data_IF_961983846465
#
_entry.id   IF_961983846465
#
_cell.length_a   1.000
_cell.length_b   1.000
_cell.length_c   1.000
_cell.angle_alpha   90.00
_cell.angle_beta   90.00
_cell.angle_gamma   90.00
#
_symmetry.space_group_name_H-M   'P 1'
#
loop_
_entity.id
_entity.type
_entity.pdbx_description
1 polymer ?
#
# COMPACT_ATOMS: atom_id res chain seq x y z
N UNK A 1 -39.91 -30.99 -22.31
CA UNK A 1 -38.58 -31.50 -21.16
C UNK A 1 -37.69 -30.72 -20.70
N UNK A 2 -38.17 -29.89 -19.71
CA UNK A 2 -37.64 -28.90 -18.34
C UNK A 2 -36.40 -29.31 -17.40
N UNK A 3 -34.77 -29.55 -18.24
CA UNK A 3 -34.25 -30.16 -17.22
C UNK A 3 -33.63 -28.85 -16.05
N UNK A 4 -34.11 -29.55 -14.57
CA UNK A 4 -33.95 -28.67 -13.46
C UNK A 4 -32.31 -29.14 -13.17
N UNK A 5 -31.81 -28.20 -13.37
CA UNK A 5 -30.15 -28.60 -12.71
C UNK A 5 -30.37 -27.17 -11.09
N UNK A 6 -30.84 -27.98 -10.18
CA UNK A 6 -30.30 -27.58 -8.99
C UNK A 6 -28.98 -27.87 -8.68
N UNK A 7 -27.97 -26.48 -8.55
CA UNK A 7 -27.12 -26.50 -8.44
C UNK A 7 -27.06 -26.13 -6.31
N UNK A 8 -26.67 -27.68 -6.34
CA UNK A 8 -26.74 -27.68 -4.82
C UNK A 8 -24.80 -26.77 -4.84
N UNK A 9 -24.84 -25.79 -4.01
CA UNK A 9 -23.69 -25.21 -3.68
C UNK A 9 -23.63 -25.91 -2.44
N UNK A 10 -22.12 -26.88 -2.28
CA UNK A 10 -21.65 -27.44 -1.16
C UNK A 10 -21.16 -26.87 -0.54
N UNK A 11 -21.52 -26.18 0.33
CA UNK A 11 -20.39 -25.58 1.93
C UNK A 11 -19.57 -26.09 2.35
N UNK A 12 -18.10 -25.81 1.43
CA UNK A 12 -17.35 -26.47 1.59
C UNK A 12 -16.38 -26.32 3.04
N UNK A 13 -16.33 -26.90 3.91
CA UNK A 13 -16.02 -27.25 4.99
C UNK A 13 -14.75 -26.51 5.01
N UNK A 14 -14.95 -24.91 5.63
CA UNK A 14 -13.77 -24.22 5.83
C UNK A 14 -12.46 -24.37 5.77
N UNK A 15 -12.67 -25.10 7.12
CA UNK A 15 -11.55 -25.63 7.91
C UNK A 15 -10.62 -26.62 7.44
N UNK A 16 -11.34 -27.84 6.41
CA UNK A 16 -9.70 -28.46 6.32
C UNK A 16 -9.30 -27.95 4.96
N UNK A 17 -10.03 -26.66 4.07
CA UNK A 17 -9.21 -25.90 2.76
C UNK A 17 -7.83 -25.31 3.48
N UNK A 18 -7.67 -25.14 4.97
CA UNK A 18 -6.55 -24.46 5.60
C UNK A 18 -5.84 -25.24 6.58
N UNK A 19 -5.99 -26.47 6.86
CA UNK A 19 -5.28 -26.94 7.99
C UNK A 19 -5.27 -26.50 8.72
N UNK A 20 -6.32 -25.69 9.26
CA UNK A 20 -6.70 -25.21 10.42
C UNK A 20 -7.35 -26.22 11.32
N UNK A 21 -6.15 -27.05 12.45
CA UNK A 21 -6.79 -28.17 13.42
C UNK A 21 -7.50 -27.11 13.99
N UNK A 22 -8.66 -27.69 14.68
CA UNK A 22 -9.74 -27.39 15.79
C UNK A 22 -9.28 -26.30 16.87
N UNK A 23 -8.32 -26.33 17.28
CA UNK A 23 -7.55 -26.12 18.38
C UNK A 23 -7.06 -24.41 18.41
N UNK A 24 -6.76 -24.02 17.62
CA UNK A 24 -5.70 -22.67 17.50
C UNK A 24 -6.76 -21.26 16.86
N UNK A 25 -8.05 -21.60 17.06
CA UNK A 25 -8.34 -20.08 16.92
C UNK A 25 -9.84 -20.25 17.12
N UNK A 26 -10.21 -20.77 18.37
CA UNK A 26 -11.44 -20.54 19.61
C UNK A 26 -10.41 -20.05 20.81
N UNK A 27 -10.46 -18.47 20.35
CA UNK A 27 -10.07 -17.67 21.42
C UNK A 27 -12.00 -16.84 21.94
N UNK A 28 -12.53 -18.10 22.61
CA UNK A 28 -13.88 -17.75 22.96
C UNK A 28 -13.60 -16.00 24.06
N UNK A 29 -13.21 -15.21 23.79
CA UNK A 29 -13.46 -14.41 25.18
C UNK A 29 -14.33 -14.83 26.26
N UNK A 30 -13.82 -15.41 27.03
CA UNK A 30 -14.99 -15.41 28.37
C UNK A 30 -14.64 -13.59 28.89
N UNK A 31 -15.62 -13.62 29.46
CA UNK A 31 -16.27 -12.39 30.24
C UNK A 31 -15.06 -11.69 31.18
N UNK A 32 -14.04 -12.19 31.40
CA UNK A 32 -12.97 -12.21 32.68
C UNK A 32 -11.53 -12.52 32.20
N UNK A 33 -11.30 -12.31 30.79
CA UNK A 33 -10.13 -12.28 30.65
C UNK A 33 -9.43 -11.07 30.35
N UNK A 34 -8.33 -10.79 31.19
CA UNK A 34 -7.43 -9.22 31.43
C UNK A 34 -7.10 -8.78 29.93
N UNK A 35 -7.72 -7.81 29.19
CA UNK A 35 -7.36 -6.98 28.00
C UNK A 35 -5.94 -7.92 27.26
N UNK A 36 -5.95 -8.21 26.59
CA UNK A 36 -4.62 -9.18 25.43
C UNK A 36 -3.74 -7.89 25.28
N UNK A 37 -2.29 -7.99 26.06
CA UNK A 37 -1.20 -7.57 25.76
C UNK A 37 -1.34 -6.18 24.94
N UNK A 38 -1.80 -5.53 25.98
CA UNK A 38 -1.68 -3.61 25.53
C UNK A 38 -0.33 -3.51 25.72
N UNK A 39 0.77 -3.21 24.84
CA UNK A 39 2.32 -2.83 24.80
C UNK A 39 1.99 -0.97 25.55
N UNK A 40 2.00 -0.79 26.72
CA UNK A 40 1.62 0.43 27.21
C UNK A 40 0.86 1.24 27.06
N UNK A 41 -0.24 0.72 26.56
CA UNK A 41 -1.43 1.03 25.96
C UNK A 41 -1.49 1.39 24.51
N UNK A 42 -0.75 1.01 24.18
CA UNK A 42 -0.79 0.84 22.27
C UNK A 42 -1.29 -0.61 21.64
N UNK A 43 -2.02 -0.67 20.88
CA UNK A 43 -3.21 -1.79 20.21
C UNK A 43 -2.02 -2.28 19.11
N UNK A 44 -1.13 -3.57 19.95
CA UNK A 44 -0.53 -4.40 18.60
C UNK A 44 -0.98 -5.66 18.19
N UNK A 45 -2.21 -5.82 18.45
CA UNK A 45 -2.62 -6.96 17.27
C UNK A 45 -3.89 -6.00 16.57
N UNK A 46 -3.79 -6.30 15.02
CA UNK A 46 -4.38 -5.88 14.16
C UNK A 46 -5.78 -6.54 14.29
N UNK A 47 -6.91 -5.76 14.34
CA UNK A 47 -8.34 -6.05 14.90
C UNK A 47 -9.30 -6.03 13.46
N UNK A 48 -9.70 -7.02 12.71
CA UNK A 48 -10.31 -7.03 11.66
C UNK A 48 -11.75 -7.58 12.21
N UNK A 49 -12.37 -6.32 11.44
CA UNK A 49 -14.17 -5.97 12.06
C UNK A 49 -14.49 -6.70 10.86
N UNK A 50 -16.07 -7.74 11.20
CA UNK A 50 -16.55 -7.75 10.42
C UNK A 50 -18.30 -7.49 11.03
N UNK A 51 -18.54 -7.08 10.08
CA UNK A 51 -20.30 -6.21 10.24
C UNK A 51 -21.18 -7.30 9.37
N UNK A 52 -22.21 -7.72 9.83
CA UNK A 52 -22.98 -8.55 9.30
C UNK A 52 -23.73 -8.33 8.29
N UNK A 53 -23.57 -9.46 6.99
CA UNK A 53 -23.02 -9.15 6.15
C UNK A 53 -24.81 -9.52 5.67
N UNK A 54 -25.72 -8.90 5.06
CA UNK A 54 -26.87 -9.01 4.56
C UNK A 54 -26.70 -10.26 3.72
N UNK A 55 -25.86 -10.75 3.21
CA UNK A 55 -25.66 -12.25 2.10
C UNK A 55 -25.90 -13.26 2.96
N UNK A 56 -25.84 -13.30 4.18
CA UNK A 56 -25.71 -14.28 5.51
C UNK A 56 -26.83 -13.79 6.28
N UNK A 57 -27.56 -14.95 6.00
CA UNK A 57 -28.99 -14.94 6.64
C UNK A 57 -29.06 -15.21 8.24
N UNK A 58 -27.97 -16.02 8.67
CA UNK A 58 -27.78 -16.66 9.99
C UNK A 58 -26.77 -15.45 10.96
N UNK A 59 -26.17 -14.55 10.54
CA UNK A 59 -25.25 -13.77 11.24
C UNK A 59 -25.61 -12.93 12.16
N UNK A 60 -26.16 -13.18 13.57
CA UNK A 60 -26.55 -12.43 14.78
C UNK A 60 -25.80 -11.51 15.41
N UNK A 61 -24.24 -11.53 15.59
CA UNK A 61 -23.08 -10.45 15.78
C UNK A 61 -22.36 -10.11 15.52
N UNK A 62 -21.56 -9.00 15.02
CA UNK A 62 -20.61 -8.04 14.62
C UNK A 62 -19.15 -9.12 15.50
N UNK A 63 -18.44 -9.73 14.89
CA UNK A 63 -17.36 -10.30 15.20
C UNK A 63 -15.92 -9.43 14.92
N UNK A 64 -15.21 -9.44 15.52
CA UNK A 64 -13.91 -9.18 15.43
C UNK A 64 -12.95 -10.32 15.35
N UNK A 65 -12.13 -10.26 14.29
CA UNK A 65 -10.97 -11.67 14.46
C UNK A 65 -9.94 -10.46 14.32
N UNK A 66 -8.77 -10.99 15.55
CA UNK A 66 -7.72 -11.00 16.15
C UNK A 66 -6.37 -11.48 15.23
N UNK A 67 -5.44 -10.57 14.74
CA UNK A 67 -4.52 -10.99 14.25
C UNK A 67 -3.53 -11.60 15.42
N UNK A 68 -2.44 -12.34 14.79
CA UNK A 68 -1.14 -12.25 15.90
C UNK A 68 -0.62 -11.05 16.38
N UNK A 69 -0.23 -11.00 17.42
CA UNK A 69 0.54 -9.88 18.18
C UNK A 69 1.77 -9.36 17.61
N UNK A 70 2.39 -8.26 17.27
CA UNK A 70 3.54 -7.49 16.93
C UNK A 70 4.16 -7.67 18.14
N UNK A 71 5.66 -7.08 17.83
CA UNK A 71 6.23 -7.22 19.30
C UNK A 71 5.93 -5.81 19.84
N UNK A 72 6.14 -5.52 21.07
CA UNK A 72 6.33 -4.61 21.65
C UNK A 72 7.14 -3.33 21.67
N UNK A 73 8.74 -4.07 20.99
CA UNK A 73 9.51 -3.48 20.97
C UNK A 73 9.43 -2.73 19.70
N UNK A 74 8.35 -2.87 18.55
CA UNK A 74 7.87 -1.92 17.60
C UNK A 74 7.39 -0.88 18.07
N UNK A 75 6.86 -0.72 19.25
CA UNK A 75 6.11 0.83 19.77
C UNK A 75 7.15 1.80 19.47
N UNK A 76 8.15 1.96 19.62
CA UNK A 76 8.95 3.15 19.28
C UNK A 76 9.43 3.93 17.86
N UNK A 77 9.63 2.58 17.10
CA UNK A 77 9.39 2.87 15.49
C UNK A 77 7.81 3.87 14.89
N UNK A 78 6.56 2.97 15.96
CA UNK A 78 5.56 3.72 15.49
C UNK A 78 5.42 5.35 15.81
N UNK A 79 6.39 5.60 17.04
CA UNK A 79 5.76 6.25 17.68
C UNK A 79 6.91 7.83 16.77
N UNK A 80 7.93 6.72 16.18
CA UNK A 80 8.87 7.77 15.55
C UNK A 80 8.39 8.60 14.66
N UNK A 81 6.88 7.84 13.47
CA UNK A 81 6.46 8.69 12.41
C UNK A 81 5.02 9.03 13.03
N UNK A 82 4.78 9.22 14.01
CA UNK A 82 3.27 10.31 14.74
C UNK A 82 2.46 8.55 14.09
N UNK A 83 2.67 7.57 14.01
CA UNK A 83 1.83 6.18 14.10
C UNK A 83 0.94 5.38 14.77
N UNK A 84 1.61 5.70 16.00
CA UNK A 84 1.19 4.81 16.83
C UNK A 84 -0.60 5.74 18.14
N UNK A 85 -1.34 5.03 18.51
CA UNK A 85 -2.82 4.98 18.53
C UNK A 85 -2.80 6.73 19.28
N UNK A 86 -2.07 7.03 20.25
CA UNK A 86 -1.82 8.60 20.91
C UNK A 86 -1.91 9.62 19.81
N UNK A 87 -1.35 9.54 18.17
CA UNK A 87 -1.49 10.10 17.78
C UNK A 87 -2.33 10.15 16.41
N UNK A 88 -3.34 9.77 17.10
CA UNK A 88 -5.10 9.83 15.94
C UNK A 88 -4.96 11.28 15.59
N UNK A 89 -5.52 10.77 14.46
CA UNK A 89 -6.15 12.38 13.63
C UNK A 89 -7.09 12.89 13.90
N UNK A 90 -7.74 13.67 14.25
CA UNK A 90 -9.14 14.00 14.47
C UNK A 90 -9.52 15.03 13.84
N UNK A 91 -8.20 15.74 13.28
CA UNK A 91 -8.87 17.21 12.02
C UNK A 91 -8.71 16.63 10.64
N UNK A 92 -9.83 16.77 9.82
CA UNK A 92 -9.53 16.81 8.38
C UNK A 92 -8.02 17.52 7.66
N UNK A 93 -7.27 16.71 7.26
CA UNK A 93 -6.13 17.58 6.70
C UNK A 93 -6.52 17.51 5.15
N UNK A 94 -6.30 19.22 4.73
CA UNK A 94 -6.58 19.04 3.25
C UNK A 94 -5.62 18.33 2.34
N UNK A 95 -6.18 17.84 1.13
CA UNK A 95 -5.43 17.48 -0.52
C UNK A 95 -5.18 18.38 -0.82
N UNK A 96 -3.58 18.08 -1.16
CA UNK A 96 -2.74 19.00 -2.01
C UNK A 96 -3.09 18.95 -3.63
N UNK A 97 -3.70 19.56 -4.15
CA UNK A 97 -3.82 19.70 -5.55
C UNK A 97 -2.60 20.07 -6.61
N UNK A 98 -2.19 19.53 -7.87
CA UNK A 98 -1.15 20.70 -8.96
C UNK A 98 -1.24 21.46 -9.10
N UNK A 99 -2.76 22.02 -9.09
CA UNK A 99 -2.97 23.77 -9.26
C UNK A 99 -2.36 24.72 -7.79
N UNK A 100 -2.19 24.05 -6.72
CA UNK A 100 -1.18 24.49 -5.47
C UNK A 100 -0.36 24.95 -5.60
N UNK A 101 0.58 24.03 -6.50
CA UNK A 101 2.11 24.13 -6.53
C UNK A 101 2.31 24.88 -7.69
N UNK A 102 1.56 25.73 -8.13
CA UNK A 102 1.64 26.91 -8.86
C UNK A 102 1.94 27.95 -8.00
N UNK A 103 0.91 28.29 -7.19
CA UNK A 103 0.77 29.40 -6.33
C UNK A 103 1.59 29.61 -5.38
N UNK A 104 2.24 28.18 -4.56
CA UNK A 104 2.80 28.55 -2.98
C UNK A 104 4.14 27.33 -2.74
N UNK A 105 4.01 26.59 -4.03
CA UNK A 105 5.16 25.78 -3.56
C UNK A 105 4.37 24.26 -2.61
N UNK A 106 3.33 24.57 -2.75
CA UNK A 106 2.15 23.93 -2.00
C UNK A 106 1.64 22.86 -2.59
N UNK A 107 2.08 21.82 -3.58
CA UNK A 107 1.41 21.10 -3.98
C UNK A 107 1.80 19.55 -3.25
N UNK A 108 1.26 18.50 -3.71
CA UNK A 108 1.51 16.90 -3.75
C UNK A 108 3.10 16.74 -3.93
N UNK A 109 3.95 15.72 -3.38
CA UNK A 109 5.02 15.66 -3.12
C UNK A 109 5.00 14.30 -4.44
N UNK A 110 6.18 14.17 -5.44
CA UNK A 110 6.64 12.68 -5.85
C UNK A 110 7.48 12.37 -4.79
N UNK A 111 7.75 11.05 -4.65
CA UNK A 111 8.31 10.43 -4.37
C UNK A 111 8.98 9.19 -4.64
N UNK A 112 10.00 9.12 -5.00
CA UNK A 112 10.70 7.64 -5.77
C UNK A 112 12.06 7.64 -4.68
N UNK A 113 12.25 5.81 -5.46
CA UNK A 113 13.19 5.54 -4.26
C UNK A 113 14.27 4.51 -5.52
N UNK A 114 15.61 4.46 -5.14
CA UNK A 114 16.82 3.58 -6.19
C UNK A 114 18.10 3.61 -5.62
N UNK A 115 18.36 2.49 -6.19
CA UNK A 115 19.95 2.11 -6.15
C UNK A 115 20.70 2.52 -7.18
N UNK A 116 22.11 2.31 -7.49
CA UNK A 116 23.03 2.59 -8.81
C UNK A 116 22.24 1.49 -9.92
N UNK A 117 21.90 0.33 -9.40
CA UNK A 117 21.68 -0.46 -10.24
C UNK A 117 20.78 -0.43 -11.72
N UNK A 118 19.44 0.76 -10.52
CA UNK A 118 18.29 1.38 -11.47
C UNK A 118 18.51 2.42 -12.06
N UNK A 119 19.49 3.34 -11.75
CA UNK A 119 20.23 4.43 -12.11
C UNK A 119 19.54 4.83 -13.39
N UNK A 120 19.62 4.22 -14.44
CA UNK A 120 19.06 4.41 -16.05
C UNK A 120 17.68 4.86 -15.53
N UNK A 121 16.51 3.80 -15.17
CA UNK A 121 15.34 3.80 -14.94
C UNK A 121 15.18 5.08 -14.51
N UNK A 122 15.56 5.11 -12.83
CA UNK A 122 15.55 6.66 -12.49
C UNK A 122 15.61 7.92 -13.01
N UNK A 123 16.74 8.05 -13.77
CA UNK A 123 16.96 9.03 -14.81
C UNK A 123 15.65 9.42 -16.01
N UNK A 124 15.20 8.19 -16.44
CA UNK A 124 14.26 8.28 -17.16
C UNK A 124 13.34 8.53 -16.49
N UNK A 125 12.67 8.32 -15.36
CA UNK A 125 11.66 8.64 -14.42
C UNK A 125 11.92 10.35 -14.07
N UNK A 126 12.62 10.52 -13.60
CA UNK A 126 13.07 12.46 -13.10
C UNK A 126 12.71 12.96 -14.26
N UNK A 127 13.27 12.54 -15.53
CA UNK A 127 12.89 13.30 -17.09
C UNK A 127 11.60 12.86 -16.96
N UNK A 128 10.89 12.28 -16.94
CA UNK A 128 9.41 11.97 -17.34
C UNK A 128 8.70 12.84 -16.26
N UNK A 129 9.06 12.81 -15.06
CA UNK A 129 8.05 13.85 -14.00
C UNK A 129 8.34 15.58 -14.20
N UNK A 130 9.47 15.69 -14.43
CA UNK A 130 10.04 17.09 -15.14
C UNK A 130 9.41 17.51 -16.50
N UNK A 131 8.86 16.69 -17.43
CA UNK A 131 8.33 16.90 -18.65
C UNK A 131 7.21 17.03 -18.74
N UNK A 132 6.83 15.95 -17.39
CA UNK A 132 4.96 16.20 -17.47
C UNK A 132 4.30 17.21 -16.65
N UNK A 133 5.03 17.00 -15.53
CA UNK A 133 4.67 18.26 -14.22
C UNK A 133 5.46 19.46 -13.92
N UNK A 134 5.98 19.54 -14.90
CA UNK A 134 7.11 20.90 -15.06
C UNK A 134 8.42 20.62 -14.22
N UNK A 135 9.29 21.58 -14.42
CA UNK A 135 10.70 21.67 -13.86
C UNK A 135 10.42 21.78 -12.18
N UNK A 136 9.51 22.64 -11.90
CA UNK A 136 9.77 22.52 -10.09
C UNK A 136 8.44 22.14 -9.67
N UNK A 137 8.03 20.53 -9.95
CA UNK A 137 7.44 20.03 -9.26
C UNK A 137 8.26 19.15 -8.24
N UNK A 138 8.32 19.43 -6.90
CA UNK A 138 8.73 18.57 -6.07
C UNK A 138 8.99 17.31 -5.89
N UNK A 139 9.95 16.82 -6.23
CA UNK A 139 10.33 15.48 -5.83
C UNK A 139 11.28 15.04 -4.42
N UNK A 140 10.71 13.70 -3.80
CA UNK A 140 11.99 13.54 -2.84
C UNK A 140 12.19 12.13 -3.38
N UNK A 141 13.73 11.95 -3.46
CA UNK A 141 14.38 10.48 -4.03
C UNK A 141 15.31 10.26 -2.61
N UNK A 142 15.18 9.18 -2.86
CA UNK A 142 15.81 7.96 -1.97
C UNK A 142 16.58 7.49 -2.57
N UNK A 143 18.46 7.19 -2.30
CA UNK A 143 19.41 6.67 -2.50
C UNK A 143 18.91 5.04 -1.04
N UNK A 144 18.91 4.24 -1.95
CA UNK A 144 18.65 2.75 -1.64
C UNK A 144 20.54 1.98 -1.32
N UNK A 145 21.35 2.50 -2.30
CA UNK A 145 22.88 2.10 -2.36
C UNK A 145 23.19 2.92 -3.43
N UNK A 146 24.16 3.28 -3.34
CA UNK A 146 25.58 3.18 -4.20
C UNK A 146 25.75 4.25 -5.32
N UNK A 147 24.42 5.16 -5.60
CA UNK A 147 24.01 6.42 -6.01
C UNK A 147 25.14 7.29 -5.53
N UNK A 148 24.52 7.75 -4.37
CA UNK A 148 25.23 9.14 -3.46
C UNK A 148 26.82 8.94 -3.57
N UNK A 149 27.58 7.86 -3.06
CA UNK A 149 28.58 7.20 -3.44
C UNK A 149 29.34 7.93 -5.34
N UNK A 150 28.58 7.41 -5.74
CA UNK A 150 28.83 7.82 -7.75
C UNK A 150 28.63 8.70 -8.10
N UNK A 151 30.11 9.66 -8.39
CA UNK A 151 30.17 11.46 -8.26
C UNK A 151 29.56 11.82 -9.30
N UNK A 152 29.44 10.73 -10.73
CA UNK A 152 29.03 10.96 -11.85
C UNK A 152 27.60 10.81 -11.93
N UNK A 153 26.94 9.66 -11.11
CA UNK A 153 25.50 9.50 -10.98
C UNK A 153 24.86 11.06 -10.05
N UNK A 154 25.49 11.40 -8.73
CA UNK A 154 25.00 12.50 -8.21
C UNK A 154 25.47 14.09 -8.99
N UNK A 155 25.98 14.26 -9.91
CA UNK A 155 26.56 15.41 -10.76
C UNK A 155 25.06 15.66 -11.66
N UNK A 156 24.16 14.24 -12.26
CA UNK A 156 22.90 13.93 -12.84
C UNK A 156 22.29 14.66 -11.92
N UNK A 157 21.87 14.03 -10.92
CA UNK A 157 21.10 13.97 -9.64
C UNK A 157 21.09 15.22 -9.47
N UNK A 158 21.91 16.45 -8.66
CA UNK A 158 22.06 17.59 -8.45
C UNK A 158 21.60 18.53 -9.39
N UNK A 159 21.55 18.33 -10.57
CA UNK A 159 21.00 18.68 -11.74
C UNK A 159 19.37 18.86 -11.82
N UNK A 160 18.70 18.26 -10.92
CA UNK A 160 17.28 18.02 -11.71
C UNK A 160 16.88 19.46 -9.92
N UNK A 161 16.36 20.33 -10.80
CA UNK A 161 15.24 21.05 -10.40
C UNK A 161 14.43 20.68 -9.12
N UNK A 162 14.06 21.21 -7.97
CA UNK A 162 13.49 21.18 -6.88
C UNK A 162 13.00 19.53 -6.66
N UNK A 163 14.56 18.88 -6.48
CA UNK A 163 14.95 17.26 -6.51
C UNK A 163 15.17 16.95 -5.04
N UNK A 164 14.42 17.37 -3.98
CA UNK A 164 15.72 16.60 -2.30
C UNK A 164 16.09 15.14 -2.44
N UNK A 165 17.64 15.56 -2.89
CA UNK A 165 18.01 13.42 -2.57
C UNK A 165 18.82 13.11 -0.85
N UNK A 166 18.14 12.00 -0.75
CA UNK A 166 18.49 11.62 0.82
C UNK A 166 18.99 10.08 0.73
N UNK A 167 19.71 9.69 1.45
CA UNK A 167 20.50 8.30 1.73
C UNK A 167 19.68 7.48 2.45
N UNK A 168 18.76 6.84 2.13
CA UNK A 168 18.02 5.76 3.38
C UNK A 168 18.70 4.92 4.25
N UNK A 169 18.58 5.50 5.60
CA UNK A 169 18.86 4.91 6.58
C UNK A 169 18.20 3.05 6.98
N UNK A 170 18.76 1.78 6.63
CA UNK A 170 18.49 1.01 7.03
C UNK A 170 18.31 0.27 8.66
N UNK A 171 18.79 1.26 9.27
CA UNK A 171 19.05 1.00 10.80
C UNK A 171 17.79 1.36 11.22
N UNK A 172 16.63 1.73 10.72
CA UNK A 172 15.21 2.35 11.06
C UNK A 172 14.55 1.41 11.11
N UNK A 173 15.06 -0.13 10.55
CA UNK A 173 14.09 -1.16 10.38
C UNK A 173 14.84 -1.57 11.19
N UNK A 174 14.10 -3.49 11.48
CA UNK A 174 15.38 -4.47 11.98
C UNK A 174 16.37 -5.30 11.07
N UNK A 175 17.47 -5.24 11.48
CA UNK A 175 18.39 -6.36 9.99
C UNK A 175 17.75 -7.40 9.46
N UNK A 176 16.92 -8.14 9.82
CA UNK A 176 16.36 -9.03 9.29
C UNK A 176 15.58 -8.82 8.38
N UNK A 177 14.64 -7.31 8.10
CA UNK A 177 13.83 -6.78 6.98
C UNK A 177 14.69 -6.05 5.93
N UNK A 178 16.04 -5.69 6.23
CA UNK A 178 16.80 -4.80 5.53
C UNK A 178 17.15 -5.15 3.84
N UNK A 179 17.09 -6.15 3.30
CA UNK A 179 16.47 -6.65 1.64
C UNK A 179 16.09 -5.98 0.95
N UNK A 180 16.61 -5.29 -0.06
CA UNK A 180 15.90 -4.59 -1.06
C UNK A 180 14.60 -5.25 -1.73
N UNK A 181 14.67 -6.78 -2.13
CA UNK A 181 13.72 -7.41 -2.46
C UNK A 181 12.19 -8.01 -1.45
N UNK A 182 12.40 -7.49 -0.18
CA UNK A 182 11.43 -7.58 1.04
C UNK A 182 10.42 -5.73 0.69
N UNK A 183 10.62 -4.98 0.16
CA UNK A 183 10.64 -3.63 -0.02
C UNK A 183 9.61 -3.36 1.04
N UNK A 184 10.37 -3.55 2.45
CA UNK A 184 9.90 -2.94 3.30
C UNK A 184 10.24 -1.51 3.90
N UNK A 185 11.42 -1.10 3.52
CA UNK A 185 11.95 0.60 3.89
C UNK A 185 10.97 0.89 2.63
N UNK A 186 10.04 0.86 1.53
CA UNK A 186 9.15 1.27 0.64
C UNK A 186 8.26 2.05 1.70
N UNK A 187 7.67 1.21 2.82
CA UNK A 187 6.70 1.94 3.73
C UNK A 187 7.36 2.74 4.22
N UNK A 188 8.71 2.13 4.96
CA UNK A 188 9.13 3.06 5.96
C UNK A 188 9.46 4.51 5.26
N UNK A 189 9.96 4.34 4.08
CA UNK A 189 9.95 5.70 3.08
C UNK A 189 8.48 6.73 3.37
N UNK A 190 7.26 6.22 2.77
CA UNK A 190 5.81 6.97 2.63
C UNK A 190 5.70 6.82 4.12
N UNK A 191 6.05 6.52 5.11
CA UNK A 191 5.86 6.92 6.24
C UNK A 191 6.82 7.95 6.88
N UNK A 192 8.03 8.29 6.64
CA UNK A 192 8.93 9.61 6.90
C UNK A 192 8.66 11.03 6.23
N UNK A 193 7.77 10.89 4.73
CA UNK A 193 7.58 11.71 4.09
C UNK A 193 6.20 12.04 4.34
N UNK A 194 5.44 10.94 4.74
CA UNK A 194 3.97 12.02 5.64
C UNK A 194 4.09 12.35 6.21
N UNK A 195 5.03 12.18 7.67
CA UNK A 195 5.10 13.32 8.56
C UNK A 195 5.48 14.69 8.23
N UNK A 196 6.16 15.01 6.99
CA UNK A 196 6.31 16.65 6.57
C UNK A 196 5.60 16.60 5.45
N UNK A 197 4.41 16.05 4.57
CA UNK A 197 3.93 16.64 3.58
C UNK A 197 2.86 15.45 3.56
N UNK A 198 1.19 16.39 3.68
CA UNK A 198 0.28 15.70 3.56
C UNK A 198 0.02 14.74 2.55
N UNK A 199 0.36 15.41 1.48
CA UNK A 199 -0.09 14.53 -0.07
C UNK A 199 0.97 14.11 -0.61
N UNK A 200 1.27 12.81 -0.68
CA UNK A 200 2.29 11.94 -1.27
C UNK A 200 2.25 11.03 -2.50
N UNK A 201 2.59 11.12 -3.56
CA UNK A 201 2.62 10.11 -4.78
C UNK A 201 4.35 9.32 -4.77
N UNK A 202 4.02 8.09 -4.18
CA UNK A 202 5.32 7.63 -4.62
C UNK A 202 4.79 6.33 -5.57
N UNK A 203 6.09 6.81 -6.55
CA UNK A 203 6.25 5.61 -7.69
C UNK A 203 7.48 5.36 -7.94
N UNK A 204 7.27 3.92 -8.50
CA UNK A 204 8.98 3.29 -9.04
C UNK A 204 9.62 4.06 -9.86
N UNK A 205 10.91 3.25 -9.80
CA UNK A 205 11.63 4.53 -11.09
C UNK A 205 10.91 3.26 -12.63
N UNK A 206 10.33 2.35 -12.56
CA UNK A 206 10.13 1.49 -13.82
C UNK A 206 8.43 2.27 -14.69
N UNK A 207 8.33 3.68 -13.41
CA UNK A 207 6.71 4.05 -13.87
C UNK A 207 6.98 5.36 -15.07
N UNK A 208 6.29 5.41 -16.00
CA UNK A 208 6.11 6.58 -16.87
C UNK A 208 5.19 6.88 -16.64
N UNK A 209 4.93 8.43 -16.70
CA UNK A 209 3.14 9.31 -17.21
C UNK A 209 3.32 9.93 -18.22
N UNK A 210 2.13 9.88 -19.19
CA UNK A 210 2.15 10.60 -20.04
C UNK A 210 1.17 11.87 -20.03
N UNK A 211 0.79 11.86 -18.85
CA UNK A 211 -0.12 13.54 -18.91
C UNK A 211 -0.40 13.73 -17.40
N UNK A 212 -0.83 14.48 -16.73
CA UNK A 212 -0.45 15.04 -15.82
C UNK A 212 -2.34 15.36 -15.17
N UNK A 213 -3.36 15.35 -15.70
CA UNK A 213 -4.55 15.68 -15.36
C UNK A 213 -5.12 13.67 -14.65
N UNK A 214 -4.73 13.13 -14.49
CA UNK A 214 -5.30 11.69 -14.34
C UNK A 214 -5.43 11.47 -12.63
N UNK A 215 -4.79 12.57 -11.82
CA UNK A 215 -5.18 12.92 -10.19
C UNK A 215 -6.12 14.03 -9.79
N UNK A 216 -6.44 14.40 -10.57
CA UNK A 216 -7.86 15.01 -10.14
C UNK A 216 -9.52 14.43 -9.70
N UNK A 217 -9.97 13.22 -10.90
CA UNK A 217 -10.87 12.77 -9.81
C UNK A 217 -9.96 12.06 -8.45
N UNK A 218 -9.35 11.60 -8.56
CA UNK A 218 -8.97 11.14 -6.78
C UNK A 218 -8.71 11.82 -6.02
N UNK A 219 -8.03 12.92 -5.93
CA UNK A 219 -8.46 14.33 -5.20
C UNK A 219 -9.16 14.91 -4.76
N UNK A 220 -10.50 15.17 -5.67
CA UNK A 220 -11.40 15.53 -5.71
C UNK A 220 -12.59 14.19 -4.82
N UNK A 221 -12.14 13.15 -4.97
CA UNK A 221 -12.72 11.86 -4.46
C UNK A 221 -12.79 12.09 -2.67
N UNK A 222 -11.33 11.90 -2.40
CA UNK A 222 -10.27 12.07 -1.15
C UNK A 222 -11.35 12.91 -0.17
N UNK A 223 -10.72 14.41 -1.04
CA UNK A 223 -11.35 15.40 -0.14
C UNK A 223 -13.07 15.14 -0.20
N UNK A 224 -13.60 14.59 -0.61
CA UNK A 224 -15.35 14.41 -0.58
C UNK A 224 -15.18 13.19 0.70
N UNK A 225 -13.96 12.52 1.11
CA UNK A 225 -14.39 11.88 2.04
C UNK A 225 -14.72 9.99 1.57
N UNK A 226 -15.17 10.46 -0.04
CA UNK A 226 -15.70 9.20 -0.91
C UNK A 226 -14.80 7.56 -1.35
N UNK A 227 -13.45 8.28 -1.08
CA UNK A 227 -12.63 6.86 -1.12
C UNK A 227 -11.73 6.60 -0.25
N UNK A 228 -10.77 5.50 -0.24
CA UNK A 228 -10.01 5.60 0.39
C UNK A 228 -8.79 7.00 -0.04
N UNK A 229 -8.09 7.55 1.23
CA UNK A 229 -6.41 8.63 1.28
C UNK A 229 -5.49 7.64 0.87
N UNK A 230 -5.81 6.24 0.64
CA UNK A 230 -4.23 5.81 0.19
C UNK A 230 -5.18 4.78 -1.29
N UNK A 231 -4.83 4.90 -2.18
CA UNK A 231 -5.41 4.79 -3.31
C UNK A 231 -3.98 3.97 -4.26
N UNK A 232 -4.09 3.34 -4.98
CA UNK A 232 -3.52 1.87 -5.57
C UNK A 232 -3.79 1.71 -7.47
N UNK A 233 -3.77 2.83 -7.93
CA UNK A 233 -4.58 2.95 -9.66
C UNK A 233 -4.73 1.59 -10.17
N UNK A 234 -3.75 1.10 -9.42
CA UNK A 234 -4.02 -0.65 -10.75
C UNK A 234 -3.99 -1.54 -10.17
N UNK A 235 -4.07 -2.91 -10.64
CA UNK A 235 -3.99 -4.34 -10.07
C UNK A 235 -2.89 -4.73 -11.08
N UNK A 236 -2.59 -5.79 -10.20
CA UNK A 236 -1.42 -6.88 -10.82
C UNK A 236 -1.76 -7.65 -12.30
N UNK A 237 -3.34 -7.72 -12.35
CA UNK A 237 -3.34 -8.86 -12.98
C UNK A 237 -3.46 -10.34 -12.76
N UNK A 238 -3.32 -10.38 -11.27
CA UNK A 238 -3.93 -11.68 -10.75
C UNK A 238 -4.17 -11.27 -9.26
N UNK A 239 -4.67 -12.60 -8.31
CA UNK A 239 -5.64 -12.07 -7.22
C UNK A 239 -4.23 -11.41 -6.09
N UNK A 240 -4.87 -11.22 -4.83
CA UNK A 240 -4.57 -11.47 -3.65
C UNK A 240 -4.12 -12.53 -3.20
N UNK A 241 -5.09 -13.30 -3.02
CA UNK A 241 -4.80 -14.46 -2.56
C UNK A 241 -3.32 -15.76 -3.55
N UNK A 242 -3.19 -15.27 -4.74
CA UNK A 242 -2.55 -16.62 -5.04
C UNK A 242 -0.90 -15.69 -4.72
N UNK A 243 -0.87 -14.36 -4.84
CA UNK A 243 0.09 -13.59 -4.50
C UNK A 243 0.50 -13.13 -3.11
N UNK A 244 -0.13 -13.69 -1.82
CA UNK A 244 -0.17 -13.42 -0.65
C UNK A 244 0.61 -15.20 0.01
N UNK A 245 1.62 -14.86 0.85
CA UNK A 245 1.74 -15.62 1.90
C UNK A 245 1.16 -15.87 2.64
N UNK A 246 1.07 -17.74 3.29
CA UNK A 246 -0.37 -18.26 4.71
C UNK A 246 0.17 -16.46 5.63
N UNK A 247 0.97 -17.29 6.02
CA UNK A 247 1.86 -16.84 7.40
C UNK A 247 1.39 -14.95 7.38
N UNK A 248 0.69 -14.22 6.12
CA UNK A 248 1.21 -12.94 6.64
C UNK A 248 -0.72 -12.61 6.71
N UNK A 249 -1.60 -13.83 6.35
CA UNK A 249 -2.74 -13.71 6.67
C UNK A 249 -3.26 -13.89 8.68
N UNK A 250 -1.73 -14.67 9.11
CA UNK A 250 -2.05 -14.92 10.55
C UNK A 250 -2.05 -13.35 11.77
N UNK A 251 -0.70 -12.51 10.95
CA UNK A 251 -0.72 -11.33 11.19
C UNK A 251 -2.01 -10.31 10.74
N UNK A 252 -2.39 -10.25 9.68
CA UNK A 252 -3.09 -9.80 9.12
C UNK A 252 -4.48 -10.26 8.55
N UNK A 253 -5.48 -10.82 9.07
CA UNK A 253 -6.22 -11.62 8.93
C UNK A 253 -7.24 -10.67 7.62
N UNK A 254 -7.79 -11.40 6.43
CA UNK A 254 -8.49 -10.80 5.80
C UNK A 254 -9.69 -10.85 5.24
N UNK A 255 -10.55 -9.49 5.12
CA UNK A 255 -12.20 -9.87 5.29
C UNK A 255 -12.83 -10.32 3.89
N UNK A 256 -11.80 -10.60 2.62
CA UNK A 256 -12.28 -10.93 1.51
C UNK A 256 -11.65 -12.56 1.39
N UNK A 257 -10.75 -13.30 2.21
CA UNK A 257 -10.98 -14.58 2.50
C UNK A 257 -11.80 -15.16 3.63
N UNK A 258 -12.32 -14.06 4.55
CA UNK A 258 -13.13 -14.76 5.50
C UNK A 258 -14.75 -14.79 5.07
N UNK A 259 -14.88 -13.57 5.04
CA UNK A 259 -16.61 -13.35 4.82
C UNK A 259 -16.80 -13.49 3.32
N UNK A 260 -16.12 -13.69 2.36
CA UNK A 260 -16.53 -13.45 0.62
C UNK A 260 -15.15 -14.26 0.04
N UNK A 261 -15.13 -15.08 0.21
CA UNK A 261 -13.89 -15.64 -0.32
C UNK A 261 -14.15 -16.08 -1.86
N UNK A 262 -13.10 -15.13 -2.17
CA UNK A 262 -13.22 -14.97 -3.87
C UNK A 262 -11.66 -14.55 -4.17
N UNK A 263 -11.24 -15.67 -4.75
CA UNK A 263 -10.09 -15.67 -5.51
C UNK A 263 -10.05 -15.40 -6.47
N UNK A 264 -10.87 -14.16 -7.10
CA UNK A 264 -10.27 -13.09 -7.99
C UNK A 264 -10.11 -12.00 -7.77
N UNK A 265 -10.74 -11.46 -6.39
CA UNK A 265 -10.14 -10.42 -5.67
C UNK A 265 -8.40 -10.00 -6.16
N UNK A 266 -8.37 -8.42 -7.01
CA UNK A 266 -7.14 -8.50 -7.76
C UNK A 266 -6.41 -8.34 -6.65
N UNK A 267 -4.77 -8.04 -6.56
CA UNK A 267 -3.90 -7.53 -5.89
C UNK A 267 -3.62 -6.26 -6.41
N UNK A 268 -3.37 -5.26 -5.80
CA UNK A 268 -2.77 -4.20 -6.15
C UNK A 268 -1.61 -4.04 -6.64
N UNK A 269 -1.16 -2.78 -7.79
CA UNK A 269 0.23 -2.36 -7.89
C UNK A 269 1.00 -1.26 -7.06
N UNK A 270 1.98 -1.68 -6.08
CA UNK A 270 2.58 -1.02 -4.80
C UNK A 270 3.56 0.14 -5.46
N UNK A 271 3.97 -0.23 -6.95
CA UNK A 271 4.75 0.67 -7.54
C UNK A 271 4.41 1.82 -7.74
N UNK A 272 2.85 1.87 -7.48
CA UNK A 272 2.37 3.25 -7.61
C UNK A 272 1.28 3.78 -6.96
N UNK A 273 1.32 4.70 -5.59
CA UNK A 273 0.22 4.69 -4.34
C UNK A 273 0.23 6.64 -4.98
N UNK A 274 -0.94 6.99 -4.17
CA UNK A 274 -1.38 8.22 -3.72
C UNK A 274 -1.62 7.85 -2.44
N UNK A 275 -1.56 9.13 -1.59
CA UNK A 275 -1.58 8.70 -0.12
C UNK A 275 -1.56 9.78 -0.06
N UNK A 276 -2.95 10.31 0.87
CA UNK A 276 -3.24 12.05 1.89
C UNK A 276 -3.11 11.63 3.43
N UNK A 277 -2.67 12.50 3.95
CA UNK A 277 -2.87 12.05 5.39
C UNK A 277 -4.25 12.42 6.01
N UNK A 278 -4.35 11.19 6.96
CA UNK A 278 -5.30 11.25 7.30
C UNK A 278 -5.60 10.12 8.54
N UNK A 279 -6.41 10.16 9.51
CA UNK A 279 -6.88 9.28 10.25
C UNK A 279 -6.72 7.55 9.60
N UNK A 280 -7.75 7.24 8.31
CA UNK A 280 -7.38 5.70 7.92
C UNK A 280 -5.86 6.11 7.80
N UNK A 281 -5.15 6.65 6.76
CA UNK A 281 -4.30 6.50 6.09
C UNK A 281 -2.80 6.11 7.12
N UNK A 282 -2.99 6.74 9.09
CA UNK A 282 -2.35 6.65 9.48
C UNK A 282 -2.64 5.13 9.99
N UNK A 283 -3.99 4.66 10.21
CA UNK A 283 -4.12 3.13 10.87
C UNK A 283 -3.23 2.13 9.59
N UNK A 284 -3.62 2.17 8.30
CA UNK A 284 -3.23 1.73 7.34
C UNK A 284 -1.62 1.62 7.43
N UNK A 285 -0.99 2.67 7.47
CA UNK A 285 0.60 2.85 7.64
C UNK A 285 0.68 1.76 8.96
N UNK A 286 0.24 2.34 10.05
CA UNK A 286 0.58 1.63 11.63
C UNK A 286 0.85 0.39 11.38
N UNK A 287 0.08 -0.56 10.74
CA UNK A 287 -0.50 -1.67 10.59
C UNK A 287 0.74 -2.31 9.74
N UNK A 288 0.78 -1.29 8.45
CA UNK A 288 2.03 -1.65 7.21
C UNK A 288 3.45 -1.84 7.76
N UNK A 289 3.35 -0.84 8.55
CA UNK A 289 5.02 -0.50 9.63
C UNK A 289 5.09 -1.47 10.09
N UNK A 290 4.49 -2.01 10.87
CA UNK A 290 4.65 -3.00 11.61
C UNK A 290 4.86 -4.45 11.14
N UNK A 291 3.82 -4.87 10.39
CA UNK A 291 4.33 -5.94 9.56
C UNK A 291 5.78 -5.88 8.24
N UNK A 292 6.22 -4.53 8.11
CA UNK A 292 7.50 -4.14 7.31
C UNK A 292 8.10 -4.34 8.18
N UNK A 293 8.26 -4.12 9.42
CA UNK A 293 9.23 -4.57 10.57
C UNK A 293 9.45 -5.68 11.20
N UNK A 294 8.72 -6.75 10.96
CA UNK A 294 8.12 -7.87 10.60
C UNK A 294 8.48 -8.88 9.98
N UNK A 295 9.83 -9.68 10.35
CA UNK A 295 9.94 -10.68 9.05
C UNK A 295 8.72 -11.94 8.57
N UNK A 296 8.44 -12.23 9.67
CA UNK A 296 7.50 -13.07 9.48
C UNK A 296 6.24 -12.78 8.68
N UNK A 297 5.71 -11.26 9.17
CA UNK A 297 4.58 -11.09 8.18
C UNK A 297 5.24 -10.76 6.77
N UNK A 298 5.99 -8.96 6.72
CA UNK A 298 6.74 -8.68 5.39
C UNK A 298 7.02 -10.08 4.23
N UNK A 299 8.28 -11.05 4.78
CA UNK A 299 8.53 -11.48 4.28
C UNK A 299 9.26 -12.82 4.84
N UNK A 300 7.61 -13.77 5.02
CA UNK A 300 7.74 -14.89 5.36
C UNK A 300 8.60 -16.34 5.54
N UNK A 301 9.01 -16.73 6.18
CA UNK A 301 9.79 -18.18 5.36
C UNK A 301 9.33 -19.30 4.68
N UNK A 302 9.98 -19.21 3.53
CA UNK A 302 9.40 -20.12 2.64
C UNK A 302 8.47 -18.95 0.97
N UNK A 303 8.87 -17.85 1.41
CA UNK A 303 8.54 -16.63 0.60
C UNK A 303 8.75 -16.83 -0.87
N UNK A 304 8.36 -17.09 -2.15
CA UNK A 304 9.14 -16.79 -3.09
C UNK A 304 8.33 -15.55 -4.04
N UNK A 305 9.29 -14.55 -4.29
CA UNK A 305 8.97 -13.48 -5.44
C UNK A 305 8.24 -13.76 -6.72
N UNK A 306 8.73 -15.06 -7.18
CA UNK A 306 8.32 -15.11 -8.65
C UNK A 306 6.95 -15.72 -8.42
N UNK A 307 6.41 -15.40 -9.05
CA UNK A 307 4.90 -15.43 -9.49
C UNK A 307 4.85 -16.60 -10.65
N UNK A 308 4.55 -17.60 -10.77
CA UNK A 308 4.53 -18.20 -12.16
C UNK A 308 3.08 -18.40 -13.01
N UNK A 309 3.33 -18.53 -14.06
CA UNK A 309 1.95 -18.36 -15.07
C UNK A 309 1.80 -19.90 -15.29
N UNK A 310 0.17 -20.12 -15.06
CA UNK A 310 -0.98 -19.57 -14.36
C UNK A 310 -1.04 -18.97 -13.37
N UNK A 311 -1.55 -18.05 -13.04
CA UNK A 311 -2.05 -17.12 -12.11
C UNK A 311 -3.20 -18.35 -11.64
N UNK A 312 -2.92 -19.09 -10.70
CA UNK A 312 -3.90 -19.82 -10.12
C UNK A 312 -3.35 -20.50 -8.80
N UNK A 313 -4.48 -20.95 -7.76
CA UNK A 313 -4.51 -21.08 -6.40
C UNK A 313 -3.92 -19.75 -5.57
N UNK A 314 -3.75 -20.33 -4.27
CA UNK A 314 -3.49 -19.42 -3.26
C UNK A 314 -1.90 -19.71 -2.70
N UNK A 315 -1.35 -18.83 -2.26
CA UNK A 315 -0.23 -18.74 -1.53
C UNK A 315 0.65 -19.14 -2.61
N UNK A 316 0.93 -18.95 -3.53
CA UNK A 316 1.96 -19.79 -4.25
C UNK A 316 2.80 -18.82 -5.05
N UNK A 317 2.94 -17.74 -4.31
CA UNK A 317 3.84 -17.28 -4.28
C UNK A 317 3.74 -15.54 -3.57
N UNK A 318 4.73 -14.93 -3.13
CA UNK A 318 4.72 -13.60 -2.50
C UNK A 318 5.30 -12.24 -2.78
N UNK A 319 4.32 -11.18 -3.22
CA UNK A 319 4.34 -9.87 -3.51
C UNK A 319 4.18 -8.69 -1.75
N UNK A 320 5.77 -8.73 -1.54
CA UNK A 320 5.99 -8.64 0.02
C UNK A 320 4.29 -7.30 0.36
N UNK A 321 5.02 -6.00 -0.02
CA UNK A 321 4.80 -5.02 0.22
C UNK A 321 3.22 -4.76 -0.44
N UNK A 322 2.94 -5.14 -2.19
CA UNK A 322 1.96 -5.06 -2.33
C UNK A 322 1.09 -6.21 -1.69
N UNK A 323 1.14 -7.15 -0.87
CA UNK A 323 0.23 -7.53 0.01
C UNK A 323 -0.46 -7.44 1.01
N UNK A 324 0.81 -6.74 1.82
CA UNK A 324 0.37 -5.95 3.02
C UNK A 324 -0.53 -4.99 2.61
N UNK A 325 -0.34 -3.88 1.69
CA UNK A 325 -0.75 -2.68 1.31
C UNK A 325 -2.40 -3.48 1.16
N UNK A 326 -2.92 -4.52 0.23
CA UNK A 326 -3.89 -5.29 -0.34
C UNK A 326 -4.36 -5.34 0.41
N UNK A 327 -4.03 -5.93 1.40
CA UNK A 327 -5.07 -6.72 2.42
C UNK A 327 -5.60 -5.30 3.43
N UNK A 328 -4.65 -4.84 4.00
CA UNK A 328 -5.06 -3.45 4.55
C UNK A 328 -5.99 -2.35 3.91
N UNK A 329 -5.76 -2.12 2.96
CA UNK A 329 -6.66 -1.26 1.98
C UNK A 329 -8.13 -2.37 1.90
N UNK A 330 -7.92 -3.28 1.07
CA UNK A 330 -9.56 -4.18 2.00
C UNK A 330 -10.07 -3.85 3.01
N UNK A 331 -9.44 -3.94 3.73
CA UNK A 331 -10.01 -4.04 4.84
C UNK A 331 -10.77 -2.85 5.85
N UNK A 332 -9.63 -1.77 5.18
CA UNK A 332 -10.29 -1.02 6.04
C UNK A 332 -11.16 -0.19 4.78
N UNK A 333 -11.44 0.11 3.67
CA UNK A 333 -12.31 0.04 2.83
C UNK A 333 -13.85 -0.61 3.65
N UNK A 334 -13.75 -2.11 3.56
CA UNK A 334 -14.95 -2.57 4.28
C UNK A 334 -15.24 -1.91 5.54
N UNK A 335 -14.07 -1.44 6.41
CA UNK A 335 -14.79 -0.87 7.95
C UNK A 335 -15.11 0.43 7.46
N UNK A 336 -14.68 1.15 6.47
CA UNK A 336 -15.49 2.41 6.25
C UNK A 336 -16.75 2.43 5.75
N UNK A 337 -16.43 1.44 4.47
CA UNK A 337 -17.92 1.15 3.82
C UNK A 337 -19.20 0.78 4.86
N UNK A 338 -19.19 0.27 5.89
CA UNK A 338 -19.79 -0.19 7.18
C UNK A 338 -20.30 1.06 7.90
N UNK A 339 -19.67 2.09 7.91
CA UNK A 339 -19.74 3.51 8.91
C UNK A 339 -20.18 4.51 7.84
N UNK A 340 -19.86 4.26 6.26
CA UNK A 340 -20.63 5.19 5.77
C UNK A 340 -20.97 4.44 4.24
N UNK A 341 -22.14 4.36 3.85
CA UNK A 341 -22.87 3.80 2.90
C UNK A 341 -22.86 4.57 2.03
N UNK A 342 -22.07 5.73 1.85
CA UNK A 342 -21.63 6.25 0.53
C UNK A 342 -20.60 6.43 0.12
N UNK A 343 -19.52 5.62 0.68
CA UNK A 343 -18.24 5.30 0.77
C UNK A 343 -18.11 4.40 -0.79
N UNK A 344 -16.84 4.66 -1.75
CA UNK A 344 -16.91 3.56 -2.54
C UNK A 344 -15.26 3.02 -2.40
N UNK A 345 -15.50 1.67 -2.32
CA UNK A 345 -13.89 0.92 -2.45
C UNK A 345 -13.61 1.27 -3.59
N UNK A 346 -12.62 0.27 -3.69
CA UNK A 346 -11.91 0.29 -4.94
C UNK A 346 -12.69 -0.73 -5.84
N UNK A 347 -13.68 -1.42 -5.35
CA UNK A 347 -14.44 -2.79 -6.16
C UNK A 347 -15.78 -1.87 -6.73
N UNK A 348 -16.67 -0.47 -6.14
CA UNK A 348 -17.52 -0.36 -6.47
C UNK A 348 -17.02 0.67 -8.17
N UNK A 349 -18.28 0.34 -8.95
CA UNK A 349 -18.46 0.82 -10.22
C UNK A 349 -18.14 2.44 -10.25
N UNK A 350 -18.68 3.34 -9.33
CA UNK A 350 -18.44 4.49 -9.22
C UNK A 350 -16.66 5.01 -9.33
N UNK A 351 -16.29 4.18 -8.51
CA UNK A 351 -14.98 4.36 -8.03
C UNK A 351 -14.07 5.22 -9.18
N UNK A 352 -13.21 5.98 -9.49
CA UNK A 352 -12.67 6.75 -10.13
C UNK A 352 -11.73 5.55 -10.96
N UNK A 353 -10.99 4.51 -10.57
CA UNK A 353 -10.47 3.59 -11.30
C UNK A 353 -11.69 2.31 -12.23
N UNK A 354 -12.57 2.49 -11.65
CA UNK A 354 -13.68 1.52 -12.69
C UNK A 354 -14.54 2.33 -13.23
N UNK A 355 -14.53 3.34 -13.37
CA UNK A 355 -15.24 4.20 -14.84
C UNK A 355 -14.54 4.17 -15.92
N UNK A 356 -15.41 3.30 -17.09
CA UNK A 356 -15.37 3.04 -18.38
C UNK A 356 -14.82 4.50 -18.95
N UNK A 357 -13.78 4.60 -20.07
CA UNK A 357 -13.30 5.69 -20.32
C UNK A 357 -12.01 6.00 -20.06
N UNK A 358 -11.90 5.83 -18.88
CA UNK A 358 -10.80 6.84 -17.80
C UNK A 358 -9.61 6.27 -17.84
N UNK A 359 -8.73 6.57 -18.95
CA UNK A 359 -7.22 6.32 -19.16
C UNK A 359 -6.64 7.22 -18.68
N UNK A 360 -6.89 8.10 -17.31
CA UNK A 360 -6.77 8.75 -16.39
C UNK A 360 -5.34 8.82 -16.35
N UNK A 361 -4.85 7.45 -16.16
CA UNK A 361 -3.25 7.59 -15.88
C UNK A 361 -3.13 5.91 -17.17
N UNK A 362 -2.22 6.86 -18.25
CA UNK A 362 -1.88 6.11 -19.14
C UNK A 362 -0.49 5.89 -18.56
N UNK A 363 0.27 4.71 -18.21
CA UNK A 363 1.44 4.35 -17.96
C UNK A 363 1.97 3.68 -18.66
N UNK A 364 3.05 3.73 -19.06
CA UNK A 364 4.72 2.67 -19.52
C UNK A 364 5.83 2.05 -18.57
N UNK A 365 5.21 0.58 -18.38
CA UNK A 365 6.73 0.29 -17.76
C UNK A 365 7.65 -0.02 -18.16
N UNK A 366 8.73 0.30 -17.70
CA UNK A 366 10.44 -0.35 -18.21
C UNK A 366 10.43 0.13 -19.00
N UNK A 367 10.92 1.49 -19.17
CA UNK A 367 11.60 2.50 -20.10
C UNK A 367 12.31 3.29 -20.07
N UNK A 368 14.04 2.91 -20.02
CA UNK A 368 14.92 3.58 -19.44
C UNK A 368 15.13 4.60 -20.65
N UNK A 369 16.15 5.42 -20.24
CA UNK A 369 15.98 6.92 -20.96
C UNK A 369 17.57 6.92 -21.71
N UNK A 370 17.01 6.96 -23.11
CA UNK A 370 18.07 6.85 -24.13
C UNK A 370 19.26 8.10 -24.34
N UNK A 371 18.92 9.12 -23.54
CA UNK A 371 18.91 10.40 -23.86
C UNK A 371 20.44 10.27 -23.20
N UNK A 372 21.29 11.31 -23.59
CA UNK A 372 22.55 11.39 -23.07
C UNK A 372 22.79 12.48 -21.84
N UNK A 373 23.61 12.99 -20.97
CA UNK A 373 23.73 13.65 -19.78
C UNK A 373 23.48 14.92 -19.94
N UNK A 374 24.05 15.33 -21.06
CA UNK A 374 23.56 17.41 -21.84
C UNK A 374 22.26 17.27 -21.72
N UNK A 375 21.54 16.49 -22.40
CA UNK A 375 19.43 16.37 -23.05
C UNK A 375 19.39 16.11 -21.79
N UNK A 376 19.52 15.12 -20.98
CA UNK A 376 19.08 15.39 -19.73
C UNK A 376 18.86 16.16 -18.39
N UNK A 377 20.05 16.64 -18.31
CA UNK A 377 20.00 17.63 -17.51
C UNK A 377 19.59 19.34 -17.91
N UNK A 378 19.78 19.33 -19.42
CA UNK A 378 18.71 20.19 -20.09
C UNK A 378 17.52 20.48 -19.75
N UNK A 379 16.66 18.99 -20.02
CA UNK A 379 15.10 18.86 -19.50
C UNK A 379 14.66 19.22 -17.90
N UNK A 380 15.69 18.86 -16.66
CA UNK A 380 15.05 18.62 -15.55
C UNK A 380 16.20 19.85 -14.78
N UNK A 381 17.15 20.68 -15.63
CA UNK A 381 17.19 21.84 -14.38
C UNK A 381 16.37 23.28 -14.48
N UNK A 382 16.70 23.63 -13.58
CA UNK A 382 16.41 25.21 -13.63
C UNK A 382 16.61 25.93 -14.22
#
# INVERSE_FOLDING_TARGET
MIINVKNSVRVLDYKAAFGINDGKYKRKIGNNASSPDRCEGENMIYPLHIHKNPMFENSTDDEIIYGKAFSCQLKPLLDKWFLSDKFKITKKVPVKHFADAAKANDGPVFVVASNDKFFAFLRGHLFNLKTIFGKRQKIIGYDLGGITENSKMMDEINAVCALEWRKFDFSLLPENVHGLIKFSWKIAIIATVLTEHSTVIYSDTSIRFTRNNGFQPFFDQIDRGLISPWVNPWDTGHSVAFATHSDMYTFIPHYWEIVAPNELRTMVQASFSIVQRSEHSRKLLKWALLCAATRECIDPPGATIKCPWPHVGKSVCHRQDQSVITLLTNNLEQEHLFNDSNFLTRYDSRHPMRQEGNNFFHMEHHKSLEKNQDEFKKAVKC
#
